data_IF_849337009254
#
_entry.id   IF_849337009254
#
_cell.length_a   1.000
_cell.length_b   1.000
_cell.length_c   1.000
_cell.angle_alpha   90.00
_cell.angle_beta   90.00
_cell.angle_gamma   90.00
#
_symmetry.space_group_name_H-M   'P 1'
#
loop_
_entity.id
_entity.type
_entity.pdbx_description
1 polymer ?
#
# COMPACT_ATOMS: atom_id res chain seq x y z
N UNK A 1 -1.86 20.78 10.90
CA UNK A 1 -3.43 20.09 9.34
C UNK A 1 -2.34 19.47 8.33
N UNK A 2 -1.33 20.09 7.45
CA UNK A 2 -0.25 19.24 6.47
C UNK A 2 0.71 18.10 7.24
N UNK A 3 0.96 18.10 8.27
CA UNK A 3 2.39 17.58 8.74
C UNK A 3 1.28 16.02 9.48
N UNK A 4 0.42 16.37 10.15
CA UNK A 4 -0.44 15.60 10.70
C UNK A 4 -0.96 14.54 9.60
N UNK A 5 -1.76 15.08 8.73
CA UNK A 5 -2.22 14.70 7.07
C UNK A 5 -1.22 13.38 7.13
N UNK A 6 0.17 13.77 6.76
CA UNK A 6 1.53 13.25 6.19
C UNK A 6 1.46 12.02 7.03
N UNK A 7 1.56 12.41 8.68
CA UNK A 7 1.73 11.49 9.47
C UNK A 7 0.68 10.18 9.49
N UNK A 8 -0.38 10.64 8.97
CA UNK A 8 -1.76 9.71 9.22
C UNK A 8 -1.32 9.26 8.03
N UNK A 9 -1.02 9.43 6.43
CA UNK A 9 -0.63 8.55 5.73
C UNK A 9 0.25 7.93 6.04
N UNK A 10 1.59 7.85 6.52
CA UNK A 10 2.42 7.06 6.83
C UNK A 10 2.20 5.83 7.73
N UNK A 11 1.32 5.96 8.97
CA UNK A 11 0.81 5.25 9.46
C UNK A 11 -0.13 4.39 8.34
N UNK A 12 -0.80 4.29 7.64
CA UNK A 12 -1.11 3.74 6.53
C UNK A 12 -0.38 2.73 5.78
N UNK A 13 0.26 3.55 5.46
CA UNK A 13 1.44 2.74 4.76
C UNK A 13 2.21 1.41 5.53
N UNK A 14 2.20 2.09 7.02
CA UNK A 14 2.88 1.05 8.01
C UNK A 14 1.83 0.00 8.01
N UNK A 15 0.74 0.39 8.33
CA UNK A 15 -0.21 -0.61 8.29
C UNK A 15 -0.27 -1.72 7.54
N UNK A 16 -0.06 -1.30 5.99
CA UNK A 16 -0.63 -2.33 4.66
C UNK A 16 1.22 -2.98 4.95
N UNK A 17 2.16 -2.48 5.40
CA UNK A 17 3.64 -3.11 5.92
C UNK A 17 3.46 -4.55 6.57
N UNK A 18 2.71 -3.88 7.40
CA UNK A 18 2.18 -5.06 8.88
C UNK A 18 1.87 -6.34 8.02
N UNK A 19 0.25 -5.86 7.29
CA UNK A 19 -0.59 -6.74 7.23
C UNK A 19 0.11 -7.71 5.74
N UNK A 20 1.04 -7.18 5.00
CA UNK A 20 2.06 -7.53 4.12
C UNK A 20 2.54 -9.09 4.87
N UNK A 21 3.40 -8.76 6.29
CA UNK A 21 4.06 -9.19 6.87
C UNK A 21 3.20 -10.45 7.60
N UNK A 22 2.27 -10.07 7.86
CA UNK A 22 1.29 -10.79 8.46
C UNK A 22 0.49 -11.69 8.09
N UNK A 23 0.71 -11.84 6.70
CA UNK A 23 -0.53 -12.18 6.09
C UNK A 23 -0.11 -13.89 5.49
N UNK A 24 -0.67 -15.07 5.53
CA UNK A 24 -1.11 -16.16 5.27
C UNK A 24 -2.31 -16.80 4.92
N UNK A 25 -2.62 -18.30 4.73
CA UNK A 25 -3.46 -18.49 3.65
C UNK A 25 -5.05 -18.01 3.82
N UNK A 26 -5.16 -17.72 5.39
CA UNK A 26 -6.61 -17.61 5.82
C UNK A 26 -7.17 -16.08 5.81
N UNK A 27 -5.91 -15.01 5.16
CA UNK A 27 -6.00 -14.25 4.99
C UNK A 27 -5.67 -13.42 4.22
N UNK A 28 -5.14 -13.82 3.09
CA UNK A 28 -4.83 -13.08 1.79
C UNK A 28 -6.12 -12.50 0.80
N UNK A 29 -7.30 -12.83 1.37
CA UNK A 29 -8.35 -12.06 0.85
C UNK A 29 -8.34 -10.89 1.26
N UNK A 30 -8.26 -10.93 2.19
CA UNK A 30 -8.39 -9.36 3.26
C UNK A 30 -7.09 -8.50 2.50
N UNK A 31 -6.24 -9.38 2.49
CA UNK A 31 -5.02 -8.05 2.02
C UNK A 31 -4.71 -7.84 0.85
N UNK A 32 -5.82 -8.35 -0.33
CA UNK A 32 -5.88 -7.44 -1.40
C UNK A 32 -6.93 -6.18 -1.14
N UNK A 33 -8.10 -6.49 -0.32
CA UNK A 33 -9.18 -5.05 -0.21
C UNK A 33 -8.13 -4.38 0.82
N UNK A 34 -7.09 -4.52 2.05
CA UNK A 34 -6.37 -3.98 2.66
C UNK A 34 -5.57 -2.98 1.83
N UNK A 35 -5.05 -3.38 0.88
CA UNK A 35 -4.08 -3.01 -0.53
C UNK A 35 -4.94 -1.50 -1.32
N UNK A 36 -5.82 -2.48 -1.95
CA UNK A 36 -6.97 -1.12 -2.78
C UNK A 36 -7.47 -0.09 -1.51
N UNK A 37 -7.66 -0.05 -0.39
CA UNK A 37 -8.13 0.63 0.85
C UNK A 37 -6.96 1.27 0.80
N UNK A 38 -5.89 1.39 1.34
CA UNK A 38 -4.43 2.13 1.55
C UNK A 38 -4.13 2.56 0.15
N UNK A 39 -4.31 2.29 -0.71
CA UNK A 39 -4.37 2.82 -1.89
C UNK A 39 -4.89 4.29 -2.20
N UNK A 40 -5.97 4.06 -2.13
CA UNK A 40 -7.25 4.95 -2.52
C UNK A 40 -7.26 6.19 -1.56
N UNK A 41 -6.92 5.72 -0.13
CA UNK A 41 -6.69 6.66 0.87
C UNK A 41 -5.27 7.67 0.36
N UNK A 42 -4.18 7.21 -0.57
CA UNK A 42 -3.57 8.26 -0.48
C UNK A 42 -3.66 8.68 -1.93
N UNK A 43 -4.59 8.49 -2.82
CA UNK A 43 -4.91 9.24 -3.98
C UNK A 43 -6.11 10.27 -3.61
N UNK A 44 -6.84 9.52 -2.37
CA UNK A 44 -7.72 11.30 -1.81
C UNK A 44 -7.03 12.30 -1.57
N UNK A 45 -5.85 12.03 -0.56
CA UNK A 45 -5.24 12.78 0.23
C UNK A 45 -4.03 13.62 -0.60
N UNK A 46 -3.24 12.95 -1.60
CA UNK A 46 -1.95 13.31 -2.42
C UNK A 46 -2.70 13.74 -3.86
N UNK A 47 -1.70 14.77 -4.44
CA UNK A 47 -2.06 15.36 -6.06
C UNK A 47 -1.75 14.20 -6.73
N UNK A 48 -2.25 13.85 -7.56
CA UNK A 48 -2.06 13.07 -8.50
C UNK A 48 -0.67 13.14 -9.59
N UNK A 49 -0.13 11.90 -9.46
CA UNK A 49 0.72 12.36 -10.46
C UNK A 49 1.37 10.73 -10.89
N UNK A 50 2.28 10.51 -11.60
CA UNK A 50 2.21 9.45 -12.55
C UNK A 50 3.48 8.68 -12.03
N UNK A 51 4.42 9.09 -10.70
CA UNK A 51 4.98 8.52 -9.96
C UNK A 51 3.75 7.60 -8.19
N UNK A 52 3.22 8.73 -8.60
CA UNK A 52 2.10 7.86 -7.64
C UNK A 52 1.33 6.60 -7.86
N UNK A 53 0.56 6.59 -9.09
CA UNK A 53 -0.39 6.06 -9.85
C UNK A 53 0.71 4.83 -10.19
N UNK A 54 2.32 4.67 -10.68
CA UNK A 54 3.33 3.55 -10.79
C UNK A 54 3.06 2.92 -9.90
N UNK A 55 3.90 3.91 -8.68
CA UNK A 55 4.03 3.07 -6.98
C UNK A 55 2.99 2.47 -6.84
N UNK A 56 1.77 2.72 -6.43
CA UNK A 56 0.47 2.35 -6.34
C UNK A 56 -0.40 0.80 -7.21
N UNK A 57 0.12 1.05 -8.39
CA UNK A 57 0.09 -0.08 -9.58
C UNK A 57 1.03 -1.00 -8.77
N UNK A 58 2.39 -1.32 -8.91
CA UNK A 58 2.43 -2.33 -8.43
C UNK A 58 2.85 -2.47 -6.70
N UNK A 59 2.39 -1.48 -6.01
CA UNK A 59 1.76 -2.06 -4.71
C UNK A 59 0.78 -3.21 -4.51
N UNK A 60 -0.42 -3.00 -5.66
CA UNK A 60 -1.81 -3.68 -5.96
C UNK A 60 -1.55 -4.84 -6.21
N UNK A 61 -0.76 -5.05 -7.69
CA UNK A 61 -0.27 -5.90 -8.89
C UNK A 61 0.60 -6.83 -7.43
N UNK A 62 1.52 -6.71 -6.80
CA UNK A 62 2.75 -7.32 -5.90
C UNK A 62 1.84 -8.00 -4.90
N UNK A 63 0.93 -7.64 -3.98
CA UNK A 63 0.53 -7.79 -3.11
C UNK A 63 -0.77 -8.73 -3.78
N UNK A 64 -1.25 -8.73 -4.94
CA UNK A 64 -2.85 -9.51 -5.56
C UNK A 64 -1.68 -10.75 -6.11
N UNK A 65 -0.34 -10.67 -6.69
CA UNK A 65 0.35 -11.57 -6.45
C UNK A 65 0.92 -12.70 -5.57
N UNK A 66 1.40 -11.82 -4.16
CA UNK A 66 1.43 -12.72 -2.97
C UNK A 66 0.19 -13.03 -2.68
N UNK A 67 -0.57 -12.46 -2.32
CA UNK A 67 -2.32 -13.10 -2.43
C UNK A 67 -2.40 -15.19 -2.76
N UNK A 68 -1.85 -14.34 -4.07
CA UNK A 68 -2.81 -15.89 -4.87
C UNK A 68 -1.30 -16.87 -4.57
N UNK A 69 -0.46 -16.61 -4.66
CA UNK A 69 0.72 -17.76 -3.98
C UNK A 69 -0.01 -18.34 -2.55
N UNK A 70 -0.41 -17.73 -1.83
CA UNK A 70 -0.87 -17.63 -0.58
C UNK A 70 -2.30 -18.95 -0.63
N UNK A 71 -3.20 -18.48 -1.50
CA UNK A 71 -3.97 -19.37 -1.90
C UNK A 71 -3.83 -20.64 -2.95
N UNK A 72 -2.85 -20.31 -3.56
CA UNK A 72 -2.45 -21.54 -4.35
C UNK A 72 -1.49 -23.04 -3.54
N UNK A 73 -0.93 -22.43 -2.43
CA UNK A 73 -0.26 -22.97 -1.68
C UNK A 73 0.84 -23.49 -2.35
N UNK A 74 1.46 -22.24 -2.73
CA UNK A 74 2.36 -22.53 -3.49
C UNK A 74 3.97 -22.67 -2.64
N UNK A 75 4.92 -23.76 -3.21
CA UNK A 75 5.98 -24.07 -2.63
C UNK A 75 7.13 -22.53 -1.89
N UNK A 76 6.71 -22.36 -0.21
CA UNK A 76 7.35 -21.25 0.25
C UNK A 76 7.82 -20.29 0.45
N UNK A 77 9.41 -21.04 -0.73
CA UNK A 77 10.22 -19.98 -1.64
C UNK A 77 9.69 -19.31 -2.61
N UNK A 78 9.23 -19.70 -2.91
CA UNK A 78 7.95 -18.41 -4.13
C UNK A 78 7.12 -17.55 -3.61
N UNK A 79 6.53 -18.35 -2.57
CA UNK A 79 5.62 -17.51 -1.53
C UNK A 79 6.08 -16.17 -1.13
N UNK A 80 7.54 -16.69 -0.41
CA UNK A 80 8.50 -16.16 0.34
C UNK A 80 9.35 -14.69 -0.83
N UNK A 81 9.63 -15.15 -1.70
CA UNK A 81 9.98 -14.36 -2.75
C UNK A 81 8.82 -13.23 -3.32
N UNK A 82 7.55 -13.61 -3.06
CA UNK A 82 6.63 -12.66 -3.64
C UNK A 82 6.26 -11.78 -2.45
N UNK A 83 6.51 -11.98 -1.16
CA UNK A 83 6.36 -11.52 0.48
C UNK A 83 7.13 -10.27 -0.01
N UNK A 84 8.68 -10.35 -0.51
CA UNK A 84 9.68 -9.55 -0.70
C UNK A 84 9.37 -8.67 -1.65
N UNK A 85 8.80 -9.18 -2.23
CA UNK A 85 8.41 -8.33 -3.80
C UNK A 85 7.38 -7.24 -3.65
N UNK A 86 6.39 -7.72 -2.68
CA UNK A 86 5.30 -6.88 -2.44
C UNK A 86 5.75 -5.86 -1.39
N UNK A 87 6.90 -6.15 -0.10
CA UNK A 87 7.19 -5.25 0.28
C UNK A 87 8.33 -4.12 0.07
N UNK A 88 8.69 -4.24 -1.07
CA UNK A 88 9.82 -3.99 -1.84
C UNK A 88 9.31 -2.45 -2.65
N UNK A 89 7.68 -2.89 -3.10
CA UNK A 89 6.77 -1.73 -3.47
C UNK A 89 6.24 -0.76 -2.78
N UNK A 90 5.79 -1.24 -1.36
CA UNK A 90 4.98 -0.68 -0.26
C UNK A 90 6.20 0.18 -0.09
N UNK A 91 7.59 -0.09 0.05
CA UNK A 91 8.69 0.43 0.25
C UNK A 91 9.16 1.77 -0.27
N UNK A 92 8.91 1.17 -2.03
CA UNK A 92 9.12 2.42 -2.65
C UNK A 92 7.63 3.53 -2.66
N UNK A 93 6.57 2.74 -2.22
CA UNK A 93 5.51 3.93 -1.61
C UNK A 93 5.39 4.56 -0.93
N UNK A 94 6.08 4.22 -0.02
CA UNK A 94 6.58 4.95 1.20
C UNK A 94 7.41 6.32 0.42
N UNK A 95 8.49 6.27 0.28
CA UNK A 95 9.49 6.88 -0.53
C UNK A 95 9.06 7.98 -1.70
N UNK A 96 7.82 7.31 -2.56
CA UNK A 96 6.77 8.63 -3.00
C UNK A 96 6.13 9.30 -2.48
N UNK A 97 5.64 8.91 -1.24
CA UNK A 97 5.02 9.48 0.08
C UNK A 97 5.53 10.38 0.20
N UNK A 98 6.99 10.29 1.01
CA UNK A 98 7.48 11.28 1.22
C UNK A 98 7.98 12.60 0.34
N UNK A 99 7.70 12.40 -0.98
CA UNK A 99 8.13 13.07 -2.33
C UNK A 99 6.97 14.00 -2.56
N UNK A 100 5.55 13.74 -2.22
CA UNK A 100 4.73 13.76 -2.90
C UNK A 100 3.58 14.96 -2.24
N UNK A 101 3.12 16.04 -2.95
CA UNK A 101 2.19 17.15 -3.05
C UNK A 101 1.56 16.82 -1.94
N UNK A 102 0.45 17.02 -0.90
CA UNK A 102 -0.92 16.86 -0.27
C UNK A 102 -1.77 17.52 -0.83
N UNK A 103 -2.83 17.24 -1.37
CA UNK A 103 -3.97 17.87 -1.68
C UNK A 103 -4.56 19.01 -0.91
N UNK A 104 -4.71 20.27 -1.25
CA UNK A 104 -5.11 21.23 -0.06
C UNK A 104 -6.73 20.54 0.62
N UNK A 105 -6.88 19.99 1.55
CA UNK A 105 -8.32 19.75 2.12
C UNK A 105 -8.76 21.11 2.76
N UNK A 106 -9.61 21.81 1.90
CA UNK A 106 -10.39 23.24 1.58
C UNK A 106 -10.65 23.33 3.36
N UNK A 107 -10.90 24.41 3.73
CA UNK A 107 -11.71 24.16 5.36
C UNK A 107 -13.16 24.00 4.79
N UNK A 108 -13.53 23.14 5.15
CA UNK A 108 -15.08 23.50 5.20
C UNK A 108 -15.38 24.71 5.79
N UNK A 109 -16.05 25.48 5.10
CA UNK A 109 -16.52 27.15 5.38
C UNK A 109 -17.35 26.48 6.84
N UNK A 110 -17.62 26.94 7.63
CA UNK A 110 -18.44 26.80 8.95
C UNK A 110 -20.02 27.76 8.60
#
# INVERSE_FOLDING_TARGET
MAEQARDLLKRDIEGLRTDVLKAGVLNAKALQESAETHVAHLHLALHESAELHDASFQVVNGIIAFARQLYSQAAVAESEKARRGALAAVDRLAEVLDRAELRQVAPLSA
#
